data_IF_937244874222
#
_entry.id   IF_937244874222
#
_cell.length_a   1.000
_cell.length_b   1.000
_cell.length_c   1.000
_cell.angle_alpha   90.00
_cell.angle_beta   90.00
_cell.angle_gamma   90.00
#
_symmetry.space_group_name_H-M   'P 1'
#
loop_
_entity.id
_entity.type
_entity.pdbx_description
1 polymer ?
#
# COMPACT_ATOMS: atom_id res chain seq x y z
N UNK A 1 -36.32 -1.02 48.74
CA UNK A 1 -35.91 -0.49 47.52
C UNK A 1 -35.65 -1.27 46.45
N UNK A 2 -36.12 -1.58 45.72
CA UNK A 2 -35.12 -2.23 44.66
C UNK A 2 -34.41 -1.61 43.57
N UNK A 3 -33.36 -2.77 43.55
CA UNK A 3 -31.85 -2.00 42.68
C UNK A 3 -32.63 -2.10 41.41
N UNK A 4 -32.91 -1.21 40.18
CA UNK A 4 -33.52 -0.96 39.16
C UNK A 4 -32.34 -1.76 38.30
N UNK A 5 -32.83 -2.53 37.42
CA UNK A 5 -31.83 -3.50 36.19
C UNK A 5 -31.16 -2.59 35.68
N UNK A 6 -29.50 -2.75 35.43
CA UNK A 6 -28.87 -1.70 34.77
C UNK A 6 -29.05 -2.78 33.20
N UNK A 7 -29.57 -2.27 32.33
CA UNK A 7 -29.45 -2.55 31.03
C UNK A 7 -27.92 -2.18 30.27
N UNK A 8 -26.67 -3.23 30.38
CA UNK A 8 -25.98 -3.32 29.38
C UNK A 8 -26.22 -3.31 28.31
N UNK A 9 -26.62 -1.85 27.23
CA UNK A 9 -26.74 -2.32 26.25
C UNK A 9 -25.28 -2.29 25.98
N UNK A 10 -24.84 -3.25 25.49
CA UNK A 10 -23.20 -3.68 25.15
C UNK A 10 -23.63 -3.76 23.45
N UNK A 11 -23.47 -2.40 22.74
CA UNK A 11 -23.00 -2.10 21.36
C UNK A 11 -21.70 -2.76 20.86
N UNK A 12 -22.68 -3.47 20.09
CA UNK A 12 -21.48 -4.56 19.34
C UNK A 12 -20.69 -2.89 18.24
N UNK A 13 -19.22 -3.25 19.00
CA UNK A 13 -18.49 -2.43 18.30
C UNK A 13 -18.38 -3.06 16.75
N UNK A 14 -18.77 -3.00 16.15
CA UNK A 14 -18.52 -3.41 14.70
C UNK A 14 -17.27 -3.08 14.32
N UNK A 15 -16.35 -3.76 14.16
CA UNK A 15 -15.28 -4.31 13.60
C UNK A 15 -14.88 -3.08 12.31
N UNK A 16 -14.79 -1.81 12.07
CA UNK A 16 -14.92 -1.06 11.14
C UNK A 16 -13.49 -1.33 10.02
N UNK A 17 -14.27 -2.31 8.98
CA UNK A 17 -13.70 -3.04 8.19
C UNK A 17 -13.11 -2.08 7.21
N UNK A 18 -11.71 -1.84 6.88
CA UNK A 18 -11.22 -1.00 5.80
C UNK A 18 -11.07 -2.09 4.48
N UNK A 19 -10.98 -1.77 3.30
CA UNK A 19 -10.73 -2.36 2.44
C UNK A 19 -9.14 -2.15 1.76
N UNK A 20 -8.90 -0.76 2.63
CA UNK A 20 -7.46 -0.42 2.27
C UNK A 20 -6.30 -0.46 3.27
N UNK A 21 -5.66 -0.61 2.72
CA UNK A 21 -3.91 -0.24 4.11
C UNK A 21 -3.17 0.82 3.50
N UNK A 22 -2.05 1.38 3.98
CA UNK A 22 -1.18 1.45 3.72
C UNK A 22 -0.01 1.35 3.69
N UNK A 23 0.90 0.57 3.16
CA UNK A 23 2.15 -0.36 3.29
C UNK A 23 2.92 0.29 3.22
N UNK A 24 3.32 1.96 3.16
CA UNK A 24 4.35 3.08 3.24
C UNK A 24 5.03 2.50 2.02
N UNK A 25 6.46 3.15 2.77
CA UNK A 25 7.24 3.51 1.72
C UNK A 25 7.40 4.68 0.94
N UNK A 26 8.21 5.05 0.09
CA UNK A 26 8.36 6.44 -0.50
C UNK A 26 9.84 6.11 -1.60
N UNK A 27 9.09 7.10 -2.74
CA UNK A 27 9.76 6.99 -4.26
C UNK A 27 10.41 8.09 -4.56
N UNK A 28 11.46 8.28 -5.04
CA UNK A 28 11.60 9.13 -5.89
C UNK A 28 12.32 9.26 -7.21
N UNK A 29 12.15 10.41 -8.49
CA UNK A 29 12.43 9.97 -9.69
C UNK A 29 13.01 11.99 -9.58
N UNK A 30 13.99 11.34 -10.70
CA UNK A 30 14.76 12.94 -11.55
C UNK A 30 14.91 12.50 -12.36
N UNK A 31 14.49 13.47 -13.70
CA UNK A 31 14.27 13.35 -14.95
C UNK A 31 15.92 14.28 -15.61
N UNK A 32 16.93 13.87 -16.00
CA UNK A 32 17.64 14.39 -16.73
C UNK A 32 17.66 14.66 -18.26
N UNK A 33 18.48 15.43 -19.05
CA UNK A 33 18.45 15.27 -20.10
C UNK A 33 17.98 14.47 -21.33
N UNK A 34 18.05 13.08 -20.77
CA UNK A 34 18.23 11.92 -21.82
C UNK A 34 17.97 10.65 -20.92
N UNK A 35 18.11 11.12 -19.40
CA UNK A 35 18.03 9.71 -18.43
C UNK A 35 16.68 10.33 -17.41
N UNK A 36 16.74 9.04 -16.76
CA UNK A 36 15.80 9.65 -15.43
C UNK A 36 16.11 8.37 -13.95
N UNK A 37 16.40 8.71 -13.05
CA UNK A 37 16.44 8.47 -11.94
C UNK A 37 15.86 7.97 -10.57
N UNK A 38 15.54 6.49 -10.67
CA UNK A 38 14.31 6.59 -9.67
C UNK A 38 14.97 5.46 -8.63
N UNK A 39 14.36 6.00 -7.31
CA UNK A 39 14.78 5.59 -6.11
C UNK A 39 13.77 4.90 -5.47
N UNK A 40 13.53 4.27 -4.33
CA UNK A 40 12.60 3.79 -3.27
C UNK A 40 13.19 2.71 -2.58
N UNK A 41 12.51 3.06 -1.10
CA UNK A 41 13.02 2.40 -0.61
C UNK A 41 12.28 1.15 -0.09
N UNK A 42 12.71 -0.16 0.14
CA UNK A 42 12.38 -1.65 0.29
C UNK A 42 11.64 -1.88 1.29
N UNK A 43 11.08 -1.12 2.19
CA UNK A 43 10.56 -1.56 3.34
C UNK A 43 8.71 -1.28 3.33
N UNK A 44 7.98 -2.45 3.96
CA UNK A 44 6.63 -2.56 3.25
C UNK A 44 6.31 -2.92 4.91
N UNK A 45 4.84 -1.58 5.43
CA UNK A 45 4.77 -2.04 6.55
C UNK A 45 2.99 -2.26 6.61
N UNK A 46 2.67 -1.98 8.02
CA UNK A 46 0.93 -2.34 8.35
C UNK A 46 1.18 -1.59 9.26
N UNK A 47 0.50 -0.32 9.82
CA UNK A 47 0.16 0.19 11.24
C UNK A 47 1.83 0.54 11.58
N UNK A 48 2.01 0.18 12.64
CA UNK A 48 3.79 -0.28 13.30
C UNK A 48 4.19 -1.35 13.18
N UNK A 49 3.77 -2.37 12.53
CA UNK A 49 4.66 -3.49 12.17
C UNK A 49 5.27 -3.49 10.69
N UNK A 50 6.60 -3.69 10.59
CA UNK A 50 7.43 -4.14 9.13
C UNK A 50 6.84 -5.47 8.84
N UNK A 51 6.39 -5.60 7.51
CA UNK A 51 6.33 -7.00 7.04
C UNK A 51 7.11 -7.10 6.68
N UNK A 52 7.89 -6.54 5.44
CA UNK A 52 9.26 -7.00 5.03
C UNK A 52 10.11 -6.05 4.95
N UNK A 53 11.43 -6.15 4.73
CA UNK A 53 12.55 -5.08 4.62
C UNK A 53 13.26 -5.49 3.03
N UNK A 54 12.75 -6.38 2.17
CA UNK A 54 12.96 -6.47 1.12
C UNK A 54 12.11 -6.39 0.31
N UNK A 55 11.20 -5.76 -0.13
CA UNK A 55 10.31 -5.53 -1.18
C UNK A 55 10.48 -4.51 -2.14
N UNK A 56 10.91 -4.64 -3.33
CA UNK A 56 11.34 -3.80 -4.45
C UNK A 56 9.61 -2.77 -4.54
N UNK A 57 9.69 -1.88 -4.55
CA UNK A 57 8.41 -0.85 -5.14
C UNK A 57 8.99 -0.47 -6.45
N UNK A 58 9.60 -0.49 -7.30
CA UNK A 58 10.13 -0.48 -8.62
C UNK A 58 9.58 -1.71 -9.36
N UNK A 59 8.69 -1.52 -10.33
CA UNK A 59 8.54 -2.81 -11.52
C UNK A 59 8.82 -2.15 -12.78
N UNK A 60 9.67 -3.03 -13.65
CA UNK A 60 9.69 -2.84 -15.27
C UNK A 60 8.78 -3.04 -15.70
N UNK A 61 7.99 -2.20 -16.65
CA UNK A 61 6.92 -2.04 -17.29
C UNK A 61 7.39 -2.54 -18.91
N UNK A 62 8.63 -1.79 -19.41
CA UNK A 62 8.89 -1.80 -20.73
C UNK A 62 10.85 -1.89 -20.92
N UNK A 63 11.24 -1.82 -22.20
CA UNK A 63 13.07 -1.92 -21.62
C UNK A 63 13.47 0.08 -21.21
N UNK A 64 12.61 0.82 -21.45
CA UNK A 64 12.98 2.17 -20.99
C UNK A 64 11.72 2.98 -20.09
N UNK A 65 10.69 2.36 -19.73
CA UNK A 65 9.76 2.54 -18.56
C UNK A 65 9.87 1.58 -17.49
N UNK A 66 9.46 2.57 -16.05
CA UNK A 66 9.71 1.57 -15.03
C UNK A 66 8.41 2.24 -14.21
N UNK A 67 7.96 1.81 -13.09
CA UNK A 67 6.81 2.35 -12.56
C UNK A 67 7.21 2.32 -10.86
N UNK A 68 7.26 3.00 -10.21
CA UNK A 68 7.63 3.10 -8.94
C UNK A 68 6.42 3.10 -8.39
N UNK A 69 5.82 2.62 -7.00
CA UNK A 69 4.41 2.94 -6.18
C UNK A 69 4.86 2.50 -4.73
N UNK A 70 4.06 3.55 -3.80
CA UNK A 70 4.01 3.56 -2.93
C UNK A 70 2.72 3.67 -2.56
N UNK A 71 2.53 3.37 -0.92
CA UNK A 71 1.00 2.99 -0.49
C UNK A 71 0.55 1.85 -0.66
N UNK A 72 -0.81 1.84 -0.48
CA UNK A 72 -1.52 0.24 -1.12
C UNK A 72 -0.81 -0.74 -1.75
N UNK A 73 -0.01 -1.98 -1.26
CA UNK A 73 0.63 -2.23 -1.48
C UNK A 73 -0.62 -3.79 -3.17
N UNK A 74 -1.60 -4.37 -2.69
CA UNK A 74 -2.63 -4.64 -3.23
C UNK A 74 -3.40 -3.85 -4.52
N UNK A 75 -3.50 -2.96 -4.48
CA UNK A 75 -3.80 -1.89 -5.48
C UNK A 75 -2.23 -1.73 -6.58
N UNK A 76 -1.42 -1.57 -6.14
CA UNK A 76 -0.42 -1.54 -6.87
C UNK A 76 -0.17 -2.93 -7.45
N UNK A 77 -0.08 -4.24 -7.00
CA UNK A 77 -0.37 -5.49 -7.77
C UNK A 77 -1.50 -5.53 -8.63
N UNK A 78 -2.55 -4.85 -8.29
CA UNK A 78 -3.73 -5.06 -9.25
C UNK A 78 -3.65 -3.82 -10.46
N UNK A 79 -2.75 -2.66 -10.67
CA UNK A 79 -2.18 -2.08 -11.34
C UNK A 79 -1.27 -2.52 -12.27
N UNK A 80 -0.49 -2.75 -11.39
CA UNK A 80 0.69 -3.83 -12.87
C UNK A 80 0.11 -4.59 -13.39
N UNK A 81 -0.42 -5.88 -13.13
CA UNK A 81 -1.30 -7.14 -13.84
C UNK A 81 -2.33 -6.27 -14.51
N UNK A 82 -2.89 -5.05 -14.59
CA UNK A 82 -3.71 -4.16 -15.64
C UNK A 82 -2.93 -3.77 -16.65
N UNK A 83 -1.60 -2.68 -16.69
CA UNK A 83 -0.81 -2.40 -17.51
C UNK A 83 0.07 -4.01 -18.27
N UNK A 84 0.30 -4.68 -17.66
CA UNK A 84 0.95 -5.79 -18.05
C UNK A 84 0.10 -6.64 -19.48
N UNK A 85 -1.35 -6.80 -19.39
CA UNK A 85 -2.26 -7.12 -19.74
C UNK A 85 -2.53 -6.38 -21.26
N UNK A 86 -2.32 -5.10 -21.20
CA UNK A 86 -2.16 -4.06 -22.37
C UNK A 86 -1.06 -3.80 -22.96
N UNK A 87 -0.31 -4.64 -22.90
CA UNK A 87 1.11 -4.76 -23.85
C UNK A 87 1.82 -3.00 -23.60
N UNK A 88 1.92 -3.11 -22.11
CA UNK A 88 3.28 -1.78 -21.82
C UNK A 88 4.06 -1.90 -21.04
#
# INVERSE_FOLDING_TARGET
>A
VPISSINFNMTKQQANWSPYDNNGGSCVAIAGSDYCVIAADTRMSTGYNILTRDYSKISHLAEKCVMASSGFQADVKALQKVLSARHL
#
